data_IF_771403359727
#
_entry.id   IF_771403359727
#
_cell.length_a   1.000
_cell.length_b   1.000
_cell.length_c   1.000
_cell.angle_alpha   90.00
_cell.angle_beta   90.00
_cell.angle_gamma   90.00
#
_symmetry.space_group_name_H-M   'P 1'
#
loop_
_entity.id
_entity.type
_entity.pdbx_description
1 polymer ?
#
# COMPACT_ATOMS: atom_id res chain seq x y z
N UNK A 1 37.45 -39.71 -17.07
CA UNK A 1 35.66 -39.23 -17.40
C UNK A 1 35.62 -38.16 -16.56
N UNK A 2 35.26 -36.82 -16.98
CA UNK A 2 34.81 -35.88 -15.80
C UNK A 2 33.51 -35.07 -16.42
N UNK A 3 32.26 -35.64 -16.21
CA UNK A 3 31.08 -34.64 -16.26
C UNK A 3 30.66 -34.51 -15.53
N UNK A 4 30.04 -33.78 -14.77
CA UNK A 4 28.82 -32.99 -14.11
C UNK A 4 28.42 -31.51 -13.17
N UNK A 5 29.66 -30.26 -14.01
CA UNK A 5 29.42 -29.24 -13.07
C UNK A 5 28.67 -28.20 -13.73
N UNK A 6 28.63 -28.31 -15.15
CA UNK A 6 27.87 -27.81 -16.42
C UNK A 6 26.27 -27.82 -16.06
N UNK A 7 25.70 -28.80 -15.81
CA UNK A 7 24.61 -29.12 -15.37
C UNK A 7 23.62 -28.36 -14.91
N UNK A 8 24.59 -28.24 -13.44
CA UNK A 8 23.24 -27.41 -12.59
C UNK A 8 23.12 -26.04 -12.68
N UNK A 9 24.30 -25.74 -13.14
CA UNK A 9 23.91 -23.74 -13.64
C UNK A 9 22.17 -23.67 -14.55
N UNK A 10 22.42 -24.90 -15.54
CA UNK A 10 21.50 -24.72 -16.54
C UNK A 10 20.00 -24.70 -16.06
N UNK A 11 20.32 -25.62 -14.77
CA UNK A 11 18.91 -25.99 -14.02
C UNK A 11 18.35 -25.13 -13.23
N UNK A 12 19.09 -24.47 -12.61
CA UNK A 12 18.83 -23.26 -11.72
C UNK A 12 18.57 -21.73 -13.10
N UNK A 13 19.11 -21.39 -13.84
CA UNK A 13 18.79 -20.67 -14.76
C UNK A 13 17.16 -20.82 -15.83
N UNK A 14 16.86 -21.98 -15.44
CA UNK A 14 15.44 -22.41 -16.05
C UNK A 14 14.81 -22.45 -15.24
N UNK A 15 14.55 -22.45 -13.58
CA UNK A 15 14.03 -22.55 -12.74
C UNK A 15 13.44 -20.69 -12.63
N UNK A 16 14.59 -19.70 -13.36
CA UNK A 16 14.20 -18.49 -13.09
C UNK A 16 13.23 -17.83 -13.85
N UNK A 17 12.85 -18.63 -15.01
CA UNK A 17 12.02 -17.74 -16.10
C UNK A 17 10.48 -17.96 -15.79
N UNK A 18 9.78 -18.20 -14.62
CA UNK A 18 8.73 -18.27 -14.21
C UNK A 18 7.94 -17.79 -13.20
N UNK A 19 8.77 -16.36 -12.76
CA UNK A 19 8.22 -15.20 -12.28
C UNK A 19 7.16 -14.70 -12.83
N UNK A 20 5.98 -15.11 -13.32
CA UNK A 20 4.92 -14.20 -14.00
C UNK A 20 4.82 -13.26 -13.58
N UNK A 21 5.23 -11.90 -13.96
CA UNK A 21 5.10 -10.65 -13.69
C UNK A 21 3.65 -9.92 -14.22
N UNK A 22 2.78 -10.91 -14.44
CA UNK A 22 1.47 -10.46 -15.08
C UNK A 22 0.84 -10.62 -13.89
N UNK A 23 0.94 -11.70 -13.13
CA UNK A 23 -0.12 -12.11 -11.53
C UNK A 23 0.06 -11.40 -10.73
N UNK A 24 0.75 -10.17 -10.63
CA UNK A 24 1.67 -9.34 -9.32
C UNK A 24 -0.16 -8.09 -9.75
N UNK A 25 -0.60 -8.04 -8.33
CA UNK A 25 -1.43 -7.25 -8.25
C UNK A 25 -1.32 -5.84 -8.74
N UNK A 26 -2.34 -5.21 -9.26
CA UNK A 26 -2.06 -4.10 -9.74
C UNK A 26 -2.41 -3.29 -8.03
N UNK A 27 -1.55 -2.11 -7.67
CA UNK A 27 -1.27 -1.91 -6.78
C UNK A 27 -0.76 -0.47 -6.96
N UNK A 28 -1.58 0.47 -6.37
CA UNK A 28 -1.28 1.82 -6.38
C UNK A 28 -0.85 2.62 -4.78
N UNK A 29 -0.34 3.74 -4.87
CA UNK A 29 0.07 4.49 -3.22
C UNK A 29 -0.45 5.70 -3.39
N UNK A 30 -0.96 5.77 -1.68
CA UNK A 30 -1.55 7.23 -1.55
C UNK A 30 -0.48 7.48 -0.63
N UNK A 31 -0.07 8.92 -0.53
CA UNK A 31 0.57 9.93 0.39
C UNK A 31 -0.44 10.73 1.33
N UNK A 32 -0.59 10.93 2.69
CA UNK A 32 -1.19 11.77 3.18
C UNK A 32 -0.04 13.20 4.06
N UNK A 33 -0.88 14.13 4.17
CA UNK A 33 -0.40 15.22 4.78
C UNK A 33 -1.25 15.66 5.70
N UNK A 34 -1.24 15.58 7.09
CA UNK A 34 -2.05 16.32 8.47
C UNK A 34 -1.40 17.68 8.08
N UNK A 35 -2.46 18.62 8.07
CA UNK A 35 -2.57 19.97 8.07
C UNK A 35 -3.15 20.80 9.57
N UNK A 36 -4.39 19.87 9.70
CA UNK A 36 -4.77 20.79 11.19
C UNK A 36 -5.50 20.17 11.92
N UNK A 37 -5.17 18.53 12.67
CA UNK A 37 -5.47 17.95 13.75
C UNK A 37 -4.39 18.21 15.03
N UNK A 38 -4.34 18.63 15.88
CA UNK A 38 -3.97 18.72 17.36
C UNK A 38 -3.39 17.46 17.56
N UNK A 39 -2.29 18.01 18.92
CA UNK A 39 -1.51 16.95 18.87
C UNK A 39 -1.92 15.20 19.27
N UNK A 40 -1.52 14.27 18.05
CA UNK A 40 -1.32 13.48 18.18
C UNK A 40 -2.68 12.70 17.83
N UNK A 41 -2.98 11.70 16.76
CA UNK A 41 -4.32 11.06 16.34
C UNK A 41 -4.32 9.68 15.91
N UNK A 42 -5.03 9.20 16.10
CA UNK A 42 -5.04 7.77 15.55
C UNK A 42 -5.72 8.56 13.86
N UNK A 43 -4.95 7.41 12.68
CA UNK A 43 -5.63 7.76 11.50
C UNK A 43 -6.20 5.68 10.76
N UNK A 44 -6.62 5.62 9.73
CA UNK A 44 -6.94 4.39 9.40
C UNK A 44 -7.65 4.27 8.15
N UNK A 45 -7.17 3.62 6.94
CA UNK A 45 -7.55 3.45 5.50
C UNK A 45 -8.53 2.50 5.50
N UNK A 46 -9.61 2.42 5.29
CA UNK A 46 -9.88 0.85 4.57
C UNK A 46 -10.85 1.16 3.17
N UNK A 47 -11.02 0.11 1.94
CA UNK A 47 -11.78 0.61 1.70
C UNK A 47 -13.44 1.32 0.95
N UNK A 48 -14.25 2.36 0.82
CA UNK A 48 -15.09 2.62 1.51
C UNK A 48 -16.62 1.46 1.82
N UNK A 49 -16.43 0.51 0.71
CA UNK A 49 -17.42 -0.94 1.26
C UNK A 49 -16.68 -2.08 2.26
N UNK A 50 -16.00 -1.20 2.86
CA UNK A 50 -15.63 -2.38 3.96
C UNK A 50 -16.69 -2.18 4.90
N UNK A 51 -17.40 -3.43 5.78
CA UNK A 51 -18.28 -3.52 7.20
C UNK A 51 -17.51 -3.04 8.28
N UNK A 52 -15.87 -3.51 8.47
CA UNK A 52 -15.06 -3.02 9.39
C UNK A 52 -14.23 -2.47 8.98
N UNK A 53 -13.28 -1.40 9.57
CA UNK A 53 -12.15 -1.16 8.85
C UNK A 53 -11.03 -1.99 10.01
N UNK A 54 -10.28 -2.81 9.11
CA UNK A 54 -9.42 -4.01 9.82
C UNK A 54 -8.27 -3.30 10.72
N UNK A 55 -8.04 -3.60 11.76
CA UNK A 55 -7.16 -2.66 12.62
C UNK A 55 -5.57 -2.64 12.09
N UNK A 56 -5.03 -3.56 11.03
CA UNK A 56 -3.36 -3.00 10.80
C UNK A 56 -3.35 -1.75 10.92
N UNK A 57 -4.53 -1.01 10.14
CA UNK A 57 -3.98 0.76 9.12
C UNK A 57 -4.40 1.47 10.01
N UNK A 58 -4.64 1.20 11.60
CA UNK A 58 -3.74 2.63 12.74
C UNK A 58 -2.46 2.77 12.60
N UNK A 59 -2.04 4.26 12.33
CA UNK A 59 -1.30 4.78 12.36
C UNK A 59 -1.52 6.40 13.35
N UNK A 60 -0.05 6.14 14.03
CA UNK A 60 -0.41 7.89 15.17
C UNK A 60 0.21 8.82 14.01
N UNK A 61 -0.36 9.65 13.73
CA UNK A 61 -0.41 11.15 13.11
C UNK A 61 -0.13 11.97 13.83
N UNK A 62 1.33 12.61 13.60
CA UNK A 62 1.51 14.20 14.28
C UNK A 62 0.95 15.55 13.08
N UNK A 63 0.54 16.52 13.52
CA UNK A 63 0.49 17.75 12.46
C UNK A 63 2.02 17.93 12.06
N UNK A 64 1.52 18.20 10.57
CA UNK A 64 2.66 18.73 9.52
C UNK A 64 3.14 17.02 9.15
N UNK A 65 2.92 15.88 9.41
CA UNK A 65 4.00 14.85 9.19
C UNK A 65 2.55 14.60 7.59
N UNK A 66 3.64 14.10 7.19
CA UNK A 66 2.84 12.68 6.10
C UNK A 66 3.57 11.41 6.08
N UNK A 67 2.41 10.71 5.59
CA UNK A 67 3.04 9.07 5.33
C UNK A 67 2.33 8.37 4.03
N UNK A 68 3.38 7.94 3.39
CA UNK A 68 2.90 6.74 2.66
C UNK A 68 2.54 5.50 2.76
N UNK A 69 1.30 5.14 1.89
CA UNK A 69 0.30 3.99 2.07
C UNK A 69 0.95 3.29 0.88
N UNK A 70 1.31 1.97 0.45
CA UNK A 70 1.71 1.60 -0.60
C UNK A 70 0.75 0.18 -0.46
N UNK A 71 1.01 -0.40 -2.34
CA UNK A 71 0.46 -1.83 -1.90
C UNK A 71 -0.91 -1.69 -1.85
N UNK A 72 -1.77 -0.62 -2.30
CA UNK A 72 -3.21 -1.03 -2.05
C UNK A 72 -3.65 -0.80 -3.58
N UNK A 73 -4.87 -1.91 -3.66
CA UNK A 73 -5.21 -2.34 -4.80
C UNK A 73 -6.02 -1.22 -5.69
N UNK A 74 -6.27 -1.41 -6.60
CA UNK A 74 -6.93 -0.06 -7.21
C UNK A 74 -8.71 -0.33 -6.38
N UNK A 75 -8.91 1.28 -6.49
CA UNK A 75 -10.38 0.99 -5.76
C UNK A 75 -10.44 2.52 -5.35
N UNK A 76 -11.73 2.53 -4.61
CA UNK A 76 -12.09 3.61 -3.20
C UNK A 76 -12.10 3.55 -2.22
N UNK A 77 -11.01 4.02 -1.71
CA UNK A 77 -10.79 4.26 -0.14
C UNK A 77 -11.15 5.44 0.58
N UNK A 78 -11.20 5.00 1.76
CA UNK A 78 -11.30 6.19 2.93
C UNK A 78 -10.38 6.37 4.01
N UNK A 79 -10.23 7.35 3.92
CA UNK A 79 -9.62 7.37 5.72
C UNK A 79 -10.38 8.35 6.71
N UNK A 80 -9.71 7.73 8.05
CA UNK A 80 -10.81 7.88 9.22
C UNK A 80 -9.97 8.25 10.22
N UNK A 81 -9.59 9.20 10.91
CA UNK A 81 -8.94 9.86 11.98
C UNK A 81 -9.77 9.34 13.34
N UNK A 82 -8.96 9.19 14.22
CA UNK A 82 -9.84 8.99 15.89
C UNK A 82 -10.72 9.71 16.49
N UNK A 83 -10.57 10.99 15.29
CA UNK A 83 -11.33 12.43 16.02
C UNK A 83 -12.64 12.62 14.80
N UNK A 84 -13.15 11.53 14.05
CA UNK A 84 -13.96 11.34 13.06
C UNK A 84 -14.05 12.53 11.68
N UNK A 85 -12.94 12.68 11.51
CA UNK A 85 -12.63 13.57 10.07
C UNK A 85 -12.25 12.05 8.91
N UNK A 86 -12.85 12.57 7.90
CA UNK A 86 -12.67 11.39 7.04
C UNK A 86 -12.86 12.02 5.58
N UNK A 87 -12.37 11.21 4.60
CA UNK A 87 -11.45 11.64 3.23
C UNK A 87 -11.66 10.63 2.42
N UNK A 88 -12.46 10.45 1.65
CA UNK A 88 -12.59 9.85 0.65
C UNK A 88 -11.90 9.67 -0.67
N UNK A 89 -11.14 8.96 -1.30
CA UNK A 89 -10.12 8.63 -2.88
C UNK A 89 -9.94 8.05 -3.06
N UNK A 90 -9.95 7.86 -4.64
CA UNK A 90 -9.22 6.84 -5.49
C UNK A 90 -7.99 6.35 -5.52
N UNK A 91 -7.78 5.27 -5.59
CA UNK A 91 -6.26 4.43 -5.32
C UNK A 91 -6.27 4.29 -7.22
N UNK A 92 -5.38 4.74 -7.59
CA UNK A 92 -5.03 4.37 -9.20
C UNK A 92 -3.78 3.39 -9.25
N UNK A 93 -4.36 2.00 -9.69
CA UNK A 93 -3.00 1.12 -9.86
C UNK A 93 -1.68 2.05 -10.49
N UNK A 94 -0.50 1.96 -10.10
CA UNK A 94 0.92 2.16 -10.59
C UNK A 94 0.89 3.81 -10.58
N UNK A 95 -0.21 4.45 -10.02
CA UNK A 95 -0.60 5.97 -9.35
C UNK A 95 -0.25 6.18 -8.01
N UNK A 96 0.90 7.57 -7.18
CA UNK A 96 0.43 8.11 -6.10
C UNK A 96 -0.77 9.32 -6.06
N UNK A 97 -1.67 9.14 -5.02
CA UNK A 97 -2.66 9.55 -4.60
C UNK A 97 -2.02 10.86 -3.64
N UNK A 98 -2.46 11.71 -3.89
CA UNK A 98 -2.33 13.05 -2.27
C UNK A 98 -3.30 13.94 -1.64
N UNK A 99 -3.34 13.05 -1.14
CA UNK A 99 -4.43 13.40 0.44
C UNK A 99 -4.18 14.08 2.01
N UNK A 100 -4.81 15.70 1.30
CA UNK A 100 -4.94 16.24 2.63
C UNK A 100 -5.59 16.18 4.09
N UNK A 101 -5.62 15.83 4.92
CA UNK A 101 -6.00 15.93 6.02
C UNK A 101 -5.97 16.70 7.11
N UNK A 102 -6.79 17.65 7.37
CA UNK A 102 -7.85 18.62 8.23
C UNK A 102 -8.42 18.07 9.51
#
# INVERSE_FOLDING_TARGET
MKPRIVSLFFIIALMSSCVDWDDQPLTGSVFFTVTNTSQNFDWAIAPVDAVSIPEPWIREGNVGTSFTVSELLGGNYVIVTSRGNRKVFQVIPGRQVEVLLD
#
